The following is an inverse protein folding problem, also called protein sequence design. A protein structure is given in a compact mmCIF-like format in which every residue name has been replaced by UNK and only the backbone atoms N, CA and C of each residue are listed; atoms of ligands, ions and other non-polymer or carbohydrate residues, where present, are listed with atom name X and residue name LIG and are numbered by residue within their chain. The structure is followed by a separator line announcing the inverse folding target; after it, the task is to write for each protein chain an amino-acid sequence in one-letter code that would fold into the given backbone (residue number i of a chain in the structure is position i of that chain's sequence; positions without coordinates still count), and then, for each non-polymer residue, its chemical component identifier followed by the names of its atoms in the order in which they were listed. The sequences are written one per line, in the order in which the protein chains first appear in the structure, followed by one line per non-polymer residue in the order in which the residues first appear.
data_IF_824546921447
#
_entry.id   IF_824546921447
#
_cell.length_a   1.000
_cell.length_b   1.000
_cell.length_c   1.000
_cell.angle_alpha   90.00
_cell.angle_beta   90.00
_cell.angle_gamma   90.00
#
_symmetry.space_group_name_H-M   'P 1'
#
loop_
_entity.id
_entity.type
_entity.pdbx_description
1 polymer ?
#
# COMPACT_ATOMS: atom_id res chain seq x y z
N UNK A 1 -22.23 -37.78 -20.98
CA UNK A 1 -23.17 -37.15 -20.48
C UNK A 1 -23.23 -37.26 -18.91
N UNK A 2 -22.22 -36.48 -18.35
CA UNK A 2 -22.57 -35.64 -17.55
C UNK A 2 -22.19 -34.40 -17.16
N UNK A 3 -23.51 -33.76 -16.92
CA UNK A 3 -23.51 -32.59 -16.70
C UNK A 3 -22.25 -32.39 -15.31
N UNK A 4 -21.38 -31.67 -16.11
CA UNK A 4 -20.37 -30.69 -14.12
C UNK A 4 -21.36 -29.46 -13.96
N UNK A 5 -22.17 -29.49 -13.34
CA UNK A 5 -22.91 -28.32 -12.74
C UNK A 5 -21.55 -27.58 -11.75
N UNK A 6 -20.78 -27.14 -12.21
CA UNK A 6 -20.21 -25.79 -12.01
C UNK A 6 -21.06 -24.81 -11.14
N UNK A 7 -21.50 -25.22 -10.14
CA UNK A 7 -22.58 -23.66 -9.26
C UNK A 7 -21.40 -23.02 -8.95
N UNK A 8 -21.76 -21.79 -9.63
CA UNK A 8 -21.05 -20.64 -8.70
C UNK A 8 -21.72 -20.52 -7.70
N UNK A 9 -20.84 -20.66 -6.70
CA UNK A 9 -21.28 -20.53 -5.42
C UNK A 9 -21.36 -18.61 -5.44
N UNK A 10 -22.97 -18.35 -4.92
CA UNK A 10 -23.35 -16.91 -5.21
C UNK A 10 -22.28 -16.22 -4.46
N UNK A 11 -21.62 -15.33 -4.98
CA UNK A 11 -21.20 -13.99 -4.34
C UNK A 11 -21.74 -13.42 -2.85
N UNK A 12 -21.27 -13.81 -1.55
CA UNK A 12 -21.29 -13.62 -0.28
C UNK A 12 -21.80 -11.58 -0.29
N UNK A 13 -22.60 -11.32 -0.43
CA UNK A 13 -22.73 -9.95 -0.08
C UNK A 13 -22.63 -9.26 1.65
N UNK A 14 -21.42 -8.86 1.75
CA UNK A 14 -20.73 -8.27 2.86
C UNK A 14 -21.60 -7.16 3.55
N UNK A 15 -22.26 -7.24 4.00
CA UNK A 15 -23.57 -6.16 4.99
C UNK A 15 -22.85 -5.98 6.26
N UNK A 16 -23.66 -4.75 6.84
CA UNK A 16 -23.82 -4.15 8.07
C UNK A 16 -24.00 -5.48 9.06
N UNK A 17 -25.13 -6.03 8.88
CA UNK A 17 -26.10 -7.54 9.61
C UNK A 17 -24.66 -8.66 9.48
N UNK A 18 -24.44 -8.90 8.48
CA UNK A 18 -23.45 -10.03 8.26
C UNK A 18 -22.44 -9.97 9.83
N UNK A 19 -21.93 -8.42 9.48
CA UNK A 19 -20.61 -8.31 9.84
C UNK A 19 -21.23 -8.44 12.03
N UNK A 20 -22.27 -7.85 11.98
CA UNK A 20 -23.14 -7.85 13.38
C UNK A 20 -23.08 -9.04 14.13
N UNK A 21 -23.81 -10.10 13.23
CA UNK A 21 -24.23 -11.62 13.32
C UNK A 21 -22.90 -12.27 13.26
N UNK A 22 -21.55 -12.09 12.83
CA UNK A 22 -20.15 -13.05 12.82
C UNK A 22 -20.07 -12.38 14.53
N UNK A 23 -19.55 -11.32 14.32
CA UNK A 23 -19.42 -10.92 15.73
C UNK A 23 -20.26 -11.60 17.43
N UNK A 24 -21.24 -11.49 16.98
CA UNK A 24 -22.31 -12.32 18.09
C UNK A 24 -21.90 -13.64 18.30
N UNK A 25 -21.75 -14.36 16.71
CA UNK A 25 -21.18 -15.47 17.05
C UNK A 25 -19.79 -16.18 17.53
N UNK A 26 -19.02 -15.13 17.09
CA UNK A 26 -17.48 -15.37 17.70
C UNK A 26 -16.87 -14.44 18.65
N UNK A 27 -17.09 -12.82 18.67
CA UNK A 27 -17.20 -12.05 19.63
C UNK A 27 -17.78 -11.41 20.05
N UNK A 28 -18.81 -12.18 21.05
CA UNK A 28 -19.51 -11.50 21.60
C UNK A 28 -19.44 -10.26 22.54
N UNK A 29 -18.54 -10.27 23.48
CA UNK A 29 -17.65 -9.21 23.76
C UNK A 29 -17.66 -7.53 22.90
N UNK A 30 -17.53 -7.77 21.38
CA UNK A 30 -17.41 -6.59 20.79
C UNK A 30 -18.70 -6.41 19.74
N UNK A 31 -19.95 -7.32 19.85
CA UNK A 31 -21.19 -7.22 19.42
C UNK A 31 -22.06 -5.75 19.86
N UNK A 32 -21.73 -5.29 20.63
CA UNK A 32 -22.25 -4.01 21.27
C UNK A 32 -21.67 -2.91 20.50
N UNK A 33 -20.63 -3.25 20.03
CA UNK A 33 -19.60 -1.66 19.09
C UNK A 33 -20.77 -1.61 18.02
N UNK A 34 -20.96 -0.06 17.61
CA UNK A 34 -21.11 0.61 16.21
C UNK A 34 -20.26 0.07 15.08
N UNK A 35 -21.29 -0.73 14.33
CA UNK A 35 -20.23 -1.21 13.16
C UNK A 35 -20.79 -0.24 11.75
N UNK A 36 -20.04 0.69 11.23
CA UNK A 36 -20.04 1.29 10.20
C UNK A 36 -19.25 1.44 8.97
N UNK A 37 -19.56 0.96 7.75
CA UNK A 37 -18.71 1.06 6.51
C UNK A 37 -17.86 2.06 6.41
N UNK A 38 -16.74 1.87 5.83
CA UNK A 38 -15.55 2.32 5.51
C UNK A 38 -15.58 2.13 3.79
N UNK A 39 -15.32 3.35 3.22
CA UNK A 39 -15.48 3.03 2.02
C UNK A 39 -13.94 2.97 1.29
N UNK A 40 -13.72 2.39 0.12
CA UNK A 40 -12.95 2.12 -0.34
C UNK A 40 -11.99 0.61 0.45
N UNK A 41 -10.76 -0.11 0.02
CA UNK A 41 -10.36 -1.05 0.20
C UNK A 41 -10.49 -1.82 -1.31
N UNK A 42 -9.30 -2.70 -1.54
CA UNK A 42 -9.02 -3.32 -2.71
C UNK A 42 -9.90 -4.94 -2.65
N UNK A 43 -8.62 -5.52 -1.75
CA UNK A 43 -8.87 -6.90 -1.38
C UNK A 43 -10.03 -7.09 -0.34
N UNK A 44 -10.32 -6.15 0.54
CA UNK A 44 -11.23 -6.04 1.63
C UNK A 44 -11.85 -4.81 1.75
N UNK A 45 -13.41 -5.52 2.32
CA UNK A 45 -14.39 -4.62 2.79
C UNK A 45 -13.88 -4.24 3.86
N UNK A 46 -14.02 -2.90 4.54
CA UNK A 46 -13.91 -2.50 5.64
C UNK A 46 -14.47 -1.88 6.59
N UNK A 47 -15.25 -2.16 7.78
CA UNK A 47 -16.31 -1.93 8.93
C UNK A 47 -15.14 -1.22 9.81
N UNK A 48 -15.46 0.14 10.02
CA UNK A 48 -15.23 0.80 11.53
C UNK A 48 -16.04 -0.23 12.81
N UNK A 49 -15.60 -0.53 13.75
CA UNK A 49 -15.83 -1.15 14.77
C UNK A 49 -15.91 0.05 16.20
N UNK A 50 -16.79 0.48 16.54
CA UNK A 50 -16.64 1.42 17.66
C UNK A 50 -15.78 2.42 17.06
N UNK A 51 -14.60 3.21 17.79
CA UNK A 51 -13.81 4.06 17.53
C UNK A 51 -12.35 3.51 17.60
N UNK A 52 -11.91 2.82 18.04
CA UNK A 52 -10.86 2.16 18.19
C UNK A 52 -10.29 0.67 16.97
N UNK A 53 -11.27 0.13 16.53
CA UNK A 53 -11.14 -1.29 15.65
C UNK A 53 -11.70 -0.75 14.03
N UNK A 54 -11.12 -1.97 13.75
CA UNK A 54 -11.76 -2.15 12.01
C UNK A 54 -11.77 -3.51 12.14
N UNK A 55 -13.22 -4.07 11.29
CA UNK A 55 -13.22 -4.99 11.02
C UNK A 55 -12.72 -5.43 9.60
N UNK A 56 -12.24 -6.26 8.93
CA UNK A 56 -11.31 -6.48 7.57
C UNK A 56 -12.26 -7.92 6.48
N UNK A 57 -13.08 -7.80 6.06
CA UNK A 57 -13.80 -9.10 5.15
C UNK A 57 -13.34 -9.33 4.03
N UNK A 58 -12.69 -10.02 3.79
CA UNK A 58 -12.22 -10.51 2.29
C UNK A 58 -12.94 -10.70 1.43
N UNK A 59 -12.72 -9.54 0.24
CA UNK A 59 -13.51 -10.15 -1.12
C UNK A 59 -13.07 -10.80 -2.07
N UNK A 60 -11.68 -10.50 -2.68
CA UNK A 60 -10.63 -11.28 -3.48
C UNK A 60 -10.24 -12.59 -2.55
N UNK A 61 -9.54 -13.23 -3.89
CA UNK A 61 -9.05 -14.57 -3.61
C UNK A 61 -8.00 -14.22 -2.61
N UNK A 62 -6.87 -13.61 -2.75
CA UNK A 62 -5.82 -13.16 -2.23
C UNK A 62 -5.82 -12.98 -1.14
N UNK A 63 -7.42 -11.98 -0.59
CA UNK A 63 -7.05 -11.68 0.71
C UNK A 63 -6.73 -12.43 2.05
N UNK A 64 -7.00 -13.14 1.55
CA UNK A 64 -6.96 -14.51 3.01
C UNK A 64 -5.19 -14.25 3.79
N UNK A 65 -4.42 -14.85 2.18
CA UNK A 65 -3.12 -14.61 2.52
C UNK A 65 -2.58 -13.46 3.44
N UNK A 66 -2.73 -12.29 2.52
CA UNK A 66 -2.60 -11.12 2.91
C UNK A 66 -2.92 -10.60 4.71
N UNK A 67 -4.20 -11.00 4.90
CA UNK A 67 -4.05 -11.22 6.25
C UNK A 67 -3.44 -11.95 7.42
N UNK A 68 -3.34 -13.62 6.83
CA UNK A 68 -2.86 -14.25 7.46
C UNK A 68 -1.33 -13.84 7.73
N UNK A 69 -0.74 -12.70 6.43
CA UNK A 69 0.84 -12.43 6.76
C UNK A 69 0.62 -11.23 7.74
N UNK A 70 -0.36 -10.35 7.69
CA UNK A 70 -0.47 -9.05 8.45
C UNK A 70 -0.56 -9.80 10.21
N UNK A 71 -1.29 -10.80 10.52
CA UNK A 71 -1.76 -11.18 11.49
C UNK A 71 -0.29 -11.72 12.13
N UNK A 72 0.30 -12.57 11.18
CA UNK A 72 1.90 -13.37 11.71
C UNK A 72 3.03 -11.87 12.01
N UNK A 73 2.99 -11.07 11.12
CA UNK A 73 4.53 -10.27 10.90
C UNK A 73 4.05 -9.26 11.72
N UNK A 74 2.80 -8.31 11.70
CA UNK A 74 2.81 -7.05 12.84
C UNK A 74 2.96 -6.93 13.70
N UNK A 75 2.59 -7.97 14.77
CA UNK A 75 2.89 -7.95 16.10
C UNK A 75 4.46 -7.78 16.61
N UNK A 76 5.55 -8.28 15.59
CA UNK A 76 6.60 -8.24 15.82
C UNK A 76 7.54 -7.01 15.54
N UNK A 77 6.66 -6.44 14.02
CA UNK A 77 6.83 -4.99 13.83
C UNK A 77 6.44 -4.08 14.52
N UNK A 78 5.05 -3.73 14.63
CA UNK A 78 4.84 -2.80 14.99
C UNK A 78 5.20 -1.65 16.15
N UNK A 79 5.64 -2.57 17.07
CA UNK A 79 6.34 -1.82 18.77
C UNK A 79 7.34 -0.85 18.55
N UNK A 80 8.53 -1.38 17.52
CA UNK A 80 9.21 -0.46 16.69
C UNK A 80 8.97 0.70 15.25
N UNK A 81 7.79 0.51 15.23
CA UNK A 81 7.23 1.34 14.26
C UNK A 81 7.00 2.78 14.98
N UNK A 82 7.27 4.05 14.42
CA UNK A 82 7.25 4.86 15.12
C UNK A 82 5.62 5.73 14.66
N UNK A 83 5.23 5.54 14.02
CA UNK A 83 3.74 5.46 13.74
C UNK A 83 2.92 4.87 14.17
N UNK A 84 1.61 5.05 14.14
CA UNK A 84 0.56 3.91 14.22
C UNK A 84 0.29 3.16 13.13
N UNK A 85 0.67 1.75 12.94
CA UNK A 85 0.43 1.09 12.47
C UNK A 85 -1.14 -0.46 12.54
N UNK A 86 -2.15 -0.90 11.94
CA UNK A 86 -2.87 -1.07 12.39
C UNK A 86 -2.19 -3.22 12.93
N UNK A 87 -2.73 -3.45 14.03
CA UNK A 87 -2.54 -4.28 15.14
C UNK A 87 -3.70 -5.53 14.60
N UNK A 88 -3.72 -6.87 14.83
CA UNK A 88 -4.45 -7.73 14.80
C UNK A 88 -4.92 -8.00 15.93
N UNK A 89 -6.31 -8.00 16.60
CA UNK A 89 -6.90 -7.95 17.87
C UNK A 89 -7.79 -9.09 17.79
N UNK A 90 -8.38 -9.59 16.90
CA UNK A 90 -8.96 -10.83 16.58
C UNK A 90 -9.02 -11.54 15.11
N UNK A 91 -9.56 -12.63 15.54
CA UNK A 91 -9.53 -13.39 13.95
C UNK A 91 -10.75 -14.43 14.01
N UNK A 92 -11.61 -13.83 13.19
CA UNK A 92 -12.73 -14.69 12.89
C UNK A 92 -12.79 -16.15 12.04
N UNK A 93 -12.68 -17.33 12.34
CA UNK A 93 -12.64 -18.29 11.77
C UNK A 93 -13.71 -18.48 10.72
N UNK A 94 -13.66 -19.20 9.46
CA UNK A 94 -14.95 -19.33 8.42
C UNK A 94 -15.72 -19.92 9.02
N UNK A 95 -17.60 -19.75 8.78
CA UNK A 95 -18.43 -20.15 9.61
C UNK A 95 -19.25 -20.77 7.89
N UNK A 96 -20.71 -21.00 8.59
CA UNK A 96 -21.09 -21.40 7.28
C UNK A 96 -22.01 -20.18 7.19
N UNK A 97 -21.79 -19.03 7.65
CA UNK A 97 -22.49 -17.68 7.05
C UNK A 97 -21.16 -16.75 6.31
N UNK A 98 -19.90 -16.61 6.53
CA UNK A 98 -19.37 -16.30 6.14
C UNK A 98 -17.80 -17.04 5.71
N UNK A 99 -17.28 -17.76 4.59
CA UNK A 99 -16.58 -19.20 4.39
C UNK A 99 -15.46 -18.72 4.51
N UNK A 100 -15.04 -17.63 4.52
CA UNK A 100 -13.43 -16.70 4.18
C UNK A 100 -13.37 -16.36 6.58
N UNK A 101 -11.74 -16.23 6.71
CA UNK A 101 -11.15 -15.85 7.43
C UNK A 101 -11.79 -14.51 7.52
N UNK A 102 -11.63 -13.84 8.34
CA UNK A 102 -11.90 -12.13 8.78
C UNK A 102 -10.92 -11.97 10.02
N UNK A 103 -10.69 -10.20 10.14
CA UNK A 103 -10.17 -9.81 11.36
C UNK A 103 -10.08 -8.65 11.44
N UNK A 104 -10.39 -8.56 13.14
CA UNK A 104 -9.97 -7.48 13.66
C UNK A 104 -8.99 -6.78 13.95
N UNK A 105 -8.68 -5.27 13.63
CA UNK A 105 -7.95 -4.74 13.61
C UNK A 105 -7.94 -3.38 14.78
N UNK A 106 -6.50 -2.72 14.77
CA UNK A 106 -6.96 -1.46 15.43
C UNK A 106 -7.08 -0.57 14.71
N UNK A 107 -7.86 0.34 14.69
CA UNK A 107 -8.03 1.97 13.94
C UNK A 107 -7.02 2.30 14.20
N UNK A 108 -6.29 2.97 12.85
CA UNK A 108 -5.26 3.97 13.03
C UNK A 108 -5.93 5.32 12.43
N UNK A 109 -5.70 6.53 13.60
CA UNK A 109 -6.74 7.23 13.44
C UNK A 109 -5.76 8.73 12.16
N UNK A 110 -6.76 9.00 11.66
CA UNK A 110 -6.87 10.52 10.75
C UNK A 110 -7.27 9.96 9.40
N UNK A 111 -6.73 10.85 7.94
CA UNK A 111 -7.64 10.43 6.98
C UNK A 111 -6.50 10.25 5.67
N UNK A 112 -6.71 8.94 5.35
CA UNK A 112 -5.68 8.53 4.26
C UNK A 112 -5.36 10.21 3.39
N UNK A 113 -3.92 9.75 2.81
CA UNK A 113 -3.28 10.95 1.62
C UNK A 113 -4.00 11.45 0.62
N UNK A 114 -5.06 10.67 -0.10
CA UNK A 114 -5.96 9.86 -1.09
C UNK A 114 -7.04 10.68 -1.28
N UNK A 115 -6.99 11.30 0.13
CA UNK A 115 -8.28 12.27 0.61
C UNK A 115 -8.34 13.56 0.95
N UNK A 116 -6.30 13.96 1.67
CA UNK A 116 -6.46 15.02 2.23
C UNK A 116 -5.07 15.63 2.11
N UNK A 117 -4.46 16.67 2.59
CA UNK A 117 -3.19 17.06 2.07
C UNK A 117 -2.35 16.76 3.27
N UNK A 118 -0.77 17.21 2.51
CA UNK A 118 0.67 17.34 3.54
C UNK A 118 0.59 18.45 3.58
N UNK A 119 0.59 19.36 5.23
CA UNK A 119 1.18 21.22 5.04
C UNK A 119 2.19 21.20 5.10
N UNK A 120 2.71 20.25 6.41
CA UNK A 120 3.79 20.28 6.98
C UNK A 120 4.94 19.57 6.42
N UNK A 121 5.63 20.14 4.96
CA UNK A 121 6.23 18.61 4.09
C UNK A 121 7.42 18.45 4.84
N UNK A 122 7.93 19.52 5.60
CA UNK A 122 9.12 19.29 5.93
C UNK A 122 9.35 17.77 7.00
N UNK A 123 8.19 17.87 8.30
CA UNK A 123 8.10 17.18 9.04
C UNK A 123 7.41 15.66 8.84
N UNK A 124 6.88 15.74 7.72
CA UNK A 124 6.57 14.31 6.79
C UNK A 124 7.16 14.02 6.40
N UNK A 125 8.62 14.34 5.65
CA UNK A 125 9.71 14.12 4.88
C UNK A 125 10.26 13.24 6.11
N UNK A 126 10.80 13.81 7.38
CA UNK A 126 11.36 13.46 7.95
C UNK A 126 10.52 11.96 9.31
N UNK A 127 9.45 12.33 9.24
CA UNK A 127 8.54 11.32 9.86
C UNK A 127 9.15 9.99 8.95
N UNK A 128 8.37 10.00 7.62
CA UNK A 128 8.62 8.77 6.53
C UNK A 128 9.98 8.29 6.79
N UNK A 129 11.28 8.82 6.73
CA UNK A 129 12.93 8.43 7.05
C UNK A 129 12.75 7.97 8.24
N UNK A 130 12.32 8.29 9.47
CA UNK A 130 12.18 7.28 10.88
C UNK A 130 11.31 6.29 10.62
N UNK A 131 10.25 5.93 10.02
CA UNK A 131 9.10 5.04 9.48
C UNK A 131 10.26 4.52 9.20
N UNK A 132 10.75 4.54 7.86
CA UNK A 132 11.64 3.37 7.14
C UNK A 132 12.52 3.17 7.02
N UNK A 133 13.33 3.68 7.71
CA UNK A 133 14.53 3.28 9.25
C UNK A 133 14.31 2.22 9.72
N UNK A 134 12.68 2.37 10.65
CA UNK A 134 12.95 1.51 11.60
C UNK A 134 12.09 0.35 10.77
N UNK A 135 11.45 0.26 9.97
CA UNK A 135 10.57 -1.01 9.23
C UNK A 135 12.09 -1.75 8.46
N UNK A 136 12.99 -1.09 7.68
CA UNK A 136 13.95 -1.35 6.68
C UNK A 136 15.25 -2.43 7.98
N UNK A 137 14.43 -3.28 8.12
CA UNK A 137 15.64 -4.28 9.12
C UNK A 137 16.03 -5.45 8.65
N UNK A 138 16.72 -6.43 8.77
CA UNK A 138 16.97 -7.34 8.34
C UNK A 138 16.05 -8.25 8.38
N UNK A 139 15.18 -8.76 7.29
CA UNK A 139 14.15 -9.49 7.59
C UNK A 139 14.70 -11.54 8.23
N UNK A 140 14.22 -11.84 8.86
CA UNK A 140 14.53 -13.41 8.90
C UNK A 140 14.23 -14.47 7.86
N UNK A 141 14.75 -15.42 7.98
CA UNK A 141 14.59 -16.20 6.42
C UNK A 141 13.00 -16.84 6.06
N UNK A 142 12.27 -16.71 6.96
CA UNK A 142 10.88 -17.09 6.81
C UNK A 142 9.73 -16.19 6.60
N UNK A 143 10.59 -15.07 6.77
CA UNK A 143 9.65 -13.68 5.89
C UNK A 143 9.45 -13.82 4.45
N UNK A 144 7.95 -13.71 4.37
CA UNK A 144 7.49 -13.78 2.36
C UNK A 144 8.89 -12.87 1.46
N UNK A 145 9.44 -13.83 0.92
CA UNK A 145 9.99 -13.17 -0.45
C UNK A 145 9.15 -12.16 -1.27
N UNK A 146 10.22 -12.18 -2.35
CA UNK A 146 9.63 -11.60 -3.67
C UNK A 146 9.19 -12.17 -4.38
N UNK A 147 7.69 -11.87 -4.52
CA UNK A 147 6.58 -12.64 -5.62
C UNK A 147 6.64 -11.72 -7.34
N UNK A 148 5.49 -10.74 -7.06
CA UNK A 148 5.23 -9.70 -7.80
C UNK A 148 5.84 -7.98 -8.11
N UNK A 149 6.64 -8.05 -6.42
CA UNK A 149 6.93 -6.58 -6.25
C UNK A 149 8.55 -7.21 -5.38
N UNK A 150 8.89 -5.91 -5.52
CA UNK A 150 10.51 -5.76 -4.72
C UNK A 150 11.73 -6.86 -5.96
N UNK A 151 11.25 -7.07 -7.18
CA UNK A 151 12.74 -7.46 -7.51
C UNK A 151 13.49 -5.86 -8.36
N UNK A 152 14.11 -6.12 -8.98
CA UNK A 152 14.73 -5.08 -9.57
C UNK A 152 14.19 -4.85 -10.03
N UNK A 153 14.42 -3.25 -10.49
CA UNK A 153 13.28 -2.73 -11.70
C UNK A 153 13.53 -3.04 -12.97
N UNK A 154 14.25 -3.53 -13.81
CA UNK A 154 14.34 -4.16 -15.20
C UNK A 154 13.05 -5.62 -15.33
N UNK A 155 13.09 -5.75 -13.87
CA UNK A 155 11.94 -7.51 -13.80
C UNK A 155 10.74 -6.92 -13.98
N UNK A 156 10.23 -5.46 -14.12
CA UNK A 156 9.00 -4.79 -14.19
C UNK A 156 8.69 -3.74 -15.81
N UNK A 157 9.67 -4.15 -16.67
CA UNK A 157 10.11 -3.50 -18.25
C UNK A 157 8.85 -3.66 -18.34
N UNK A 158 7.89 -4.72 -18.79
CA UNK A 158 6.58 -5.15 -19.80
C UNK A 158 5.46 -4.45 -18.43
N UNK A 159 5.64 -3.99 -17.69
CA UNK A 159 4.47 -3.79 -16.92
C UNK A 159 4.42 -2.18 -17.18
N UNK A 160 5.78 -1.37 -16.51
CA UNK A 160 6.40 -0.04 -16.98
C UNK A 160 5.86 0.34 -18.71
N UNK A 161 6.01 -0.93 -19.27
CA UNK A 161 5.67 -0.01 -20.80
C UNK A 161 3.99 -0.43 -20.98
N UNK A 162 3.73 -1.12 -20.31
CA UNK A 162 1.95 -1.57 -20.39
C UNK A 162 1.10 -0.17 -20.01
N UNK A 163 1.92 0.42 -18.67
CA UNK A 163 1.04 1.74 -18.14
C UNK A 163 1.77 2.99 -18.55
N UNK A 164 3.04 3.15 -18.81
CA UNK A 164 3.41 4.16 -20.39
C UNK A 164 2.70 4.35 -21.32
N UNK A 165 2.66 3.23 -22.22
CA UNK A 165 2.02 3.61 -23.30
C UNK A 165 0.00 3.69 -22.89
N UNK A 166 -0.25 3.77 -22.11
CA UNK A 166 -2.11 3.57 -21.36
C UNK A 166 -2.28 4.91 -20.95
N UNK A 167 -1.28 6.07 -20.64
CA UNK A 167 -1.65 7.34 -20.08
C UNK A 167 -1.10 8.20 -21.14
N UNK A 168 -1.79 9.64 -20.83
CA UNK A 168 -1.13 10.30 -21.38
C UNK A 168 -0.24 11.33 -20.69
N UNK A 169 1.06 11.71 -21.49
CA UNK A 169 2.29 12.29 -20.56
C UNK A 169 2.81 13.64 -20.97
N UNK A 170 1.86 14.41 -21.94
CA UNK A 170 1.73 15.80 -22.01
C UNK A 170 3.38 15.95 -22.68
N UNK A 171 3.84 15.12 -23.58
CA UNK A 171 5.02 15.64 -24.27
C UNK A 171 6.53 15.39 -23.65
N UNK A 172 6.21 14.40 -22.15
CA UNK A 172 7.25 14.02 -21.34
C UNK A 172 7.73 12.63 -21.43
N UNK A 173 7.62 12.26 -22.31
CA UNK A 173 7.47 10.81 -22.75
C UNK A 173 9.50 10.16 -22.77
N UNK A 174 9.87 11.47 -23.56
CA UNK A 174 11.17 10.72 -23.10
C UNK A 174 12.06 11.25 -22.06
N UNK A 175 11.46 11.92 -21.34
CA UNK A 175 12.11 11.93 -19.93
C UNK A 175 11.33 11.12 -19.09
N UNK A 176 10.38 10.59 -18.98
CA UNK A 176 9.84 9.43 -17.96
C UNK A 176 10.67 8.01 -18.22
N UNK A 177 11.00 8.02 -19.42
CA UNK A 177 11.78 6.66 -20.37
C UNK A 177 13.00 6.80 -20.09
N UNK A 178 13.95 8.28 -19.53
CA UNK A 178 15.09 8.21 -19.22
C UNK A 178 15.29 7.43 -17.97
N UNK A 179 14.22 8.14 -17.15
CA UNK A 179 14.60 7.80 -15.42
C UNK A 179 13.88 6.20 -15.49
N UNK A 180 13.17 5.85 -16.62
CA UNK A 180 13.08 3.95 -16.06
C UNK A 180 14.43 3.79 -16.91
N UNK A 181 14.98 4.03 -18.07
CA UNK A 181 16.64 3.00 -18.08
C UNK A 181 17.28 3.52 -17.16
N UNK A 182 17.64 4.42 -16.74
CA UNK A 182 18.77 5.23 -15.68
C UNK A 182 18.32 4.10 -14.20
N UNK A 183 17.01 3.70 -14.12
CA UNK A 183 16.82 2.64 -13.07
C UNK A 183 17.47 1.40 -13.09
N UNK A 184 16.71 0.96 -14.31
CA UNK A 184 17.18 -0.31 -15.06
C UNK A 184 18.70 -0.23 -14.78
N UNK A 185 19.75 0.34 -15.22
CA UNK A 185 21.06 0.48 -15.68
C UNK A 185 21.63 0.80 -14.26
N UNK A 186 20.62 0.45 -13.40
CA UNK A 186 21.94 1.01 -11.64
C UNK A 186 21.58 -0.90 -11.38
N UNK A 187 22.83 -0.57 -10.50
CA UNK A 187 23.07 -1.75 -9.76
C UNK A 187 21.89 -2.57 -8.74
N UNK A 188 21.92 -3.71 -9.18
CA UNK A 188 20.73 -5.04 -8.11
C UNK A 188 20.87 -4.50 -6.70
N UNK A 189 20.09 -4.54 -5.73
CA UNK A 189 20.65 -4.58 -4.46
C UNK A 189 20.96 -6.28 -4.09
N UNK A 190 22.05 -6.52 -3.55
CA UNK A 190 22.68 -7.34 -3.40
C UNK A 190 23.17 -7.59 -1.89
N UNK A 191 22.60 -6.41 -0.97
CA UNK A 191 22.77 -6.93 0.99
C UNK A 191 21.64 -7.91 1.37
N UNK A 192 21.54 -8.60 2.64
CA UNK A 192 20.64 -8.67 2.77
C UNK A 192 19.27 -8.17 2.93
N UNK A 193 18.12 -9.19 2.47
CA UNK A 193 16.85 -8.73 2.65
C UNK A 193 16.24 -7.81 4.22
N UNK A 194 15.48 -7.06 3.41
CA UNK A 194 14.93 -5.62 4.73
C UNK A 194 13.49 -6.09 4.79
N UNK A 195 12.33 -5.83 5.43
CA UNK A 195 11.42 -5.82 5.50
C UNK A 195 10.77 -4.82 4.87
N UNK A 196 10.06 -4.49 3.72
CA UNK A 196 9.39 -4.03 2.71
C UNK A 196 8.08 -3.58 3.52
N UNK A 197 7.23 -2.53 3.28
CA UNK A 197 5.86 -3.01 3.24
C UNK A 197 5.25 -3.13 1.53
N UNK A 198 5.93 -2.87 0.69
CA UNK A 198 5.25 -3.46 -0.87
C UNK A 198 4.25 -2.71 -1.22
N UNK A 199 3.58 -1.89 -0.68
CA UNK A 199 2.19 -1.01 -1.26
C UNK A 199 1.77 0.49 -0.40
N UNK A 200 3.28 1.41 -0.62
CA UNK A 200 3.53 2.47 -0.15
C UNK A 200 2.41 3.56 -1.14
N UNK A 201 1.83 4.07 -1.14
CA UNK A 201 1.09 5.02 -1.94
C UNK A 201 0.18 5.87 -1.77
N UNK A 202 -0.39 6.80 -1.74
CA UNK A 202 -0.85 7.83 -0.77
C UNK A 202 -2.61 7.01 -0.10
N UNK A 203 -3.04 6.29 -0.73
CA UNK A 203 -4.59 5.61 -0.08
C UNK A 203 -3.70 4.41 1.30
N UNK A 204 -2.54 4.70 1.17
CA UNK A 204 -1.80 3.51 2.59
C UNK A 204 -1.19 4.41 3.23
N UNK A 205 -1.21 5.96 3.28
CA UNK A 205 -0.36 7.12 4.31
C UNK A 205 -1.98 7.66 5.19
N UNK A 206 -1.52 7.68 6.15
CA UNK A 206 -2.84 8.22 6.87
C UNK A 206 -2.22 9.84 7.55
N UNK A 207 -3.10 10.73 7.52
CA UNK A 207 -2.55 12.31 7.57
C UNK A 207 -3.05 12.80 9.26
N UNK A 208 -3.06 13.39 10.40
CA UNK A 208 -3.45 13.82 10.71
C UNK A 208 -2.63 15.09 11.32
N UNK A 209 -3.36 16.59 11.62
CA UNK A 209 -2.57 17.72 11.77
C UNK A 209 -1.72 17.91 10.51
N UNK A 210 -1.71 17.79 9.19
CA UNK A 210 -0.77 18.54 8.28
C UNK A 210 0.82 17.53 7.99
N UNK A 211 0.12 16.60 8.51
CA UNK A 211 1.66 15.46 8.32
C UNK A 211 1.28 14.21 8.76
N UNK A 212 2.25 12.99 8.66
CA UNK A 212 1.99 11.59 8.61
C UNK A 212 1.39 11.13 9.68
N UNK A 213 0.54 10.90 10.08
CA UNK A 213 0.25 10.26 11.79
C UNK A 213 0.04 8.95 11.59
N UNK A 214 0.14 8.04 10.41
CA UNK A 214 -0.32 6.61 10.69
C UNK A 214 0.55 5.88 8.87
N UNK A 215 0.59 4.61 9.13
CA UNK A 215 0.82 3.68 7.79
C UNK A 215 -0.41 2.35 7.91
N UNK A 216 -0.87 1.57 6.81
CA UNK A 216 -2.28 1.37 6.46
C UNK A 216 -1.80 0.16 5.81
N UNK A 217 -2.40 -1.15 5.86
CA UNK A 217 -2.61 -2.14 4.74
C UNK A 217 -0.88 -3.02 4.66
N UNK A 218 -0.35 -3.63 5.69
CA UNK A 218 0.74 -4.21 5.22
C UNK A 218 0.34 -5.53 4.19
N UNK A 219 -0.71 -6.10 4.18
CA UNK A 219 -0.71 -7.19 2.98
C UNK A 219 0.60 -7.65 2.12
N UNK A 220 0.65 -6.62 1.28
CA UNK A 220 1.73 -7.14 0.61
C UNK A 220 3.31 -6.84 1.26
N UNK A 221 3.62 -6.72 2.39
CA UNK A 221 4.57 -6.78 3.01
C UNK A 221 5.71 -8.08 2.76
N UNK A 222 6.56 -7.98 2.46
CA UNK A 222 7.66 -8.82 1.46
C UNK A 222 9.61 -8.51 2.33
N UNK A 223 10.41 -9.57 2.23
CA UNK A 223 11.84 -9.38 2.42
C UNK A 223 12.81 -8.90 1.14
N UNK A 224 13.08 -7.68 1.07
CA UNK A 224 13.76 -7.36 -0.40
C UNK A 224 14.10 -6.30 -0.23
N UNK A 225 14.57 -5.45 -1.55
CA UNK A 225 15.02 -4.36 -2.00
C UNK A 225 13.94 -3.17 -1.27
N UNK A 226 14.77 -2.52 -0.36
CA UNK A 226 14.09 -1.33 -0.06
C UNK A 226 13.46 0.07 -0.75
N UNK A 227 14.39 0.10 -2.06
CA UNK A 227 14.33 0.86 -2.93
C UNK A 227 12.69 0.91 -3.47
N UNK A 228 11.99 -0.41 -3.20
CA UNK A 228 10.47 -0.45 -3.36
C UNK A 228 9.96 0.66 -2.74
N UNK A 229 10.06 0.76 -1.34
CA UNK A 229 9.42 1.49 -0.42
C UNK A 229 9.98 3.20 -0.39
N UNK A 230 11.25 3.30 -0.88
CA UNK A 230 11.78 4.44 -1.17
C UNK A 230 11.23 5.51 -2.15
N UNK A 231 10.45 4.42 -3.15
CA UNK A 231 9.42 5.35 -4.34
C UNK A 231 8.95 6.10 -3.87
N UNK A 232 8.15 5.73 -2.30
CA UNK A 232 7.40 6.59 -1.55
C UNK A 232 7.80 8.49 -1.01
N UNK A 233 9.03 8.66 -1.42
CA UNK A 233 9.67 9.88 -1.27
C UNK A 233 9.45 10.87 -2.63
N UNK A 234 8.67 9.94 -3.68
CA UNK A 234 8.40 10.99 -4.64
C UNK A 234 6.24 10.78 -4.80
N UNK A 235 6.58 9.45 -4.13
CA UNK A 235 4.60 8.97 -4.97
C UNK A 235 4.00 10.00 -3.53
N UNK A 236 4.59 10.15 -2.13
CA UNK A 236 3.61 10.61 -1.08
C UNK A 236 4.17 11.81 -0.39
N UNK A 237 4.92 12.75 -0.05
CA UNK A 237 5.46 13.52 -0.19
C UNK A 237 5.25 14.98 -0.79
N UNK A 238 5.17 15.98 -0.89
CA UNK A 238 4.73 17.64 -1.58
C UNK A 238 6.34 17.32 -2.12
N UNK A 239 6.01 18.35 -3.14
CA UNK A 239 7.63 18.92 -3.79
C UNK A 239 8.35 19.77 -3.13
N UNK A 240 10.00 19.56 -3.01
CA UNK A 240 11.08 19.06 -2.10
C UNK A 240 10.93 18.28 -1.04
N UNK A 241 10.15 17.38 -0.82
CA UNK A 241 9.93 16.53 0.39
C UNK A 241 11.15 15.26 0.15
N UNK A 242 11.47 15.01 -1.18
CA UNK A 242 12.27 13.70 -1.66
C UNK A 242 13.56 13.86 -1.01
N UNK A 243 14.29 14.84 -1.27
CA UNK A 243 15.41 15.83 -0.90
C UNK A 243 15.87 15.58 0.64
N UNK A 244 14.91 16.42 1.28
CA UNK A 244 14.74 16.37 2.57
C UNK A 244 14.75 14.75 2.81
N UNK A 245 13.73 13.85 2.64
CA UNK A 245 13.56 12.32 3.07
C UNK A 245 15.12 11.74 3.27
N UNK A 246 15.91 11.79 1.43
CA UNK A 246 17.04 10.76 1.57
C UNK A 246 18.57 11.75 2.26
N UNK A 247 18.09 12.67 2.79
CA UNK A 247 18.79 13.67 3.86
C UNK A 247 19.01 13.06 5.43
N UNK A 248 17.63 12.72 5.25
CA UNK A 248 17.49 12.17 6.78
C UNK A 248 17.43 10.49 6.47
N UNK A 249 17.26 9.65 5.57
CA UNK A 249 17.02 7.98 5.62
C UNK A 249 18.59 7.95 5.50
N UNK A 250 19.53 7.56 6.35
CA UNK A 250 21.07 7.36 6.24
C UNK A 250 21.03 6.33 5.20
N UNK A 251 20.29 5.30 4.73
CA UNK A 251 20.82 3.91 4.18
C UNK A 251 20.59 3.68 2.44
N UNK A 252 20.00 4.92 2.17
CA UNK A 252 20.13 4.67 0.45
C UNK A 252 21.82 5.11 -0.17
N UNK A 253 22.11 4.83 -0.79
CA UNK A 253 23.01 4.59 -1.92
C UNK A 253 22.93 5.21 -3.54
N UNK A 254 23.50 5.84 -4.00
CA UNK A 254 23.07 6.84 -5.39
C UNK A 254 22.30 5.50 -6.36
N UNK A 255 22.86 4.22 -5.87
CA UNK A 255 21.94 3.04 -7.22
C UNK A 255 20.65 2.98 -6.40
N UNK A 256 20.57 2.71 -4.99
CA UNK A 256 19.18 2.45 -4.45
C UNK A 256 18.50 3.86 -4.58
N UNK A 257 18.39 5.30 -4.69
CA UNK A 257 17.66 6.19 -5.60
C UNK A 257 17.90 6.23 -6.68
N UNK A 258 18.79 5.43 -7.52
CA UNK A 258 18.31 5.42 -8.95
C UNK A 258 16.84 4.66 -9.41
N UNK A 259 17.06 3.28 -8.23
CA UNK A 259 15.74 2.37 -8.71
C UNK A 259 14.87 2.58 -8.17
N UNK A 260 14.75 3.61 -6.65
CA UNK A 260 13.23 3.90 -6.00
C UNK A 260 12.69 5.36 -7.07
N UNK A 261 13.68 6.13 -7.88
CA UNK A 261 13.22 7.27 -8.56
C UNK A 261 12.39 6.27 -9.98
N UNK A 262 12.98 5.35 -10.84
CA UNK A 262 12.37 5.05 -11.59
C UNK A 262 11.07 3.75 -10.96
N UNK A 263 10.69 3.40 -10.18
CA UNK A 263 9.50 2.48 -9.17
C UNK A 263 8.80 3.73 -9.15
N UNK A 264 8.93 5.08 -8.87
CA UNK A 264 8.13 5.69 -8.24
C UNK A 264 7.61 6.23 -9.67
N UNK A 265 8.60 6.44 -10.47
CA UNK A 265 7.82 6.47 -11.88
C UNK A 265 6.64 5.67 -12.30
N UNK A 266 7.00 4.49 -12.21
CA UNK A 266 6.33 2.96 -12.43
C UNK A 266 4.99 3.56 -11.71
N UNK A 267 5.11 3.67 -10.01
CA UNK A 267 3.75 3.80 -9.72
C UNK A 267 2.99 4.74 -9.83
N UNK A 268 3.41 5.67 -10.26
CA UNK A 268 2.41 7.46 -10.94
C UNK A 268 2.24 7.21 -11.74
N UNK A 269 2.73 5.79 -12.96
CA UNK A 269 1.43 5.72 -14.44
C UNK A 269 1.06 4.58 -13.95
N UNK A 270 0.95 4.11 -12.92
CA UNK A 270 -0.27 2.93 -12.34
C UNK A 270 -1.36 3.69 -11.79
N UNK A 271 -0.86 4.72 -10.97
CA UNK A 271 -1.78 5.85 -10.12
C UNK A 271 -2.54 6.96 -11.08
N UNK A 272 -2.22 6.96 -12.32
CA UNK A 272 -2.57 7.51 -13.43
C UNK A 272 -3.63 6.57 -14.35
N UNK A 273 -3.24 5.30 -14.58
CA UNK A 273 -4.06 4.47 -14.92
C UNK A 273 -5.52 4.63 -14.50
N UNK A 274 -5.14 3.96 -13.41
CA UNK A 274 -6.14 3.76 -11.91
C UNK A 274 -7.34 4.56 -11.86
N UNK A 275 -6.87 6.03 -12.03
CA UNK A 275 -7.76 7.58 -12.54
C UNK A 275 -8.09 7.24 -13.34
N UNK A 276 -7.51 7.18 -14.46
CA UNK A 276 -8.77 7.75 -16.09
C UNK A 276 -9.31 5.91 -15.73
N UNK A 277 -9.44 4.72 -14.92
CA UNK A 277 -10.43 3.91 -14.98
C UNK A 277 -11.19 4.29 -14.30
N UNK A 278 -11.23 4.96 -13.10
CA UNK A 278 -12.24 5.60 -12.75
C UNK A 278 -12.95 7.21 -12.95
N UNK A 279 -12.52 7.57 -13.60
CA UNK A 279 -13.45 8.32 -14.30
C UNK A 279 -14.00 7.97 -15.81
N UNK A 280 -13.79 6.97 -16.24
CA UNK A 280 -14.60 5.90 -17.13
C UNK A 280 -15.23 5.00 -16.41
N UNK A 281 -15.42 5.08 -15.26
CA UNK A 281 -16.34 3.62 -14.00
C UNK A 281 -16.28 2.28 -14.28
N UNK A 282 -14.88 2.18 -15.17
CA UNK A 282 -14.68 0.69 -15.32
C UNK A 282 -14.05 0.10 -13.73
N UNK A 283 -14.44 -1.29 -13.13
CA UNK A 283 -14.45 -1.81 -11.95
C UNK A 283 -12.54 -1.41 -11.69
N UNK A 284 -12.59 -1.44 -10.18
CA UNK A 284 -11.06 -1.12 -9.75
C UNK A 284 -10.61 0.63 -9.61
N UNK A 285 -11.00 1.23 -11.10
CA UNK A 285 -10.79 2.85 -10.93
C UNK A 285 -10.85 3.59 -9.63
N UNK A 286 -10.59 4.74 -9.80
CA UNK A 286 -9.92 5.26 -8.65
C UNK A 286 -10.23 7.04 -9.29
N UNK A 287 -11.05 8.08 -9.43
CA UNK A 287 -10.92 8.68 -10.10
C UNK A 287 -9.86 10.04 -9.21
N UNK A 288 -9.70 9.92 -7.99
CA UNK A 288 -8.74 10.64 -6.92
C UNK A 288 -7.45 10.91 -7.38
N UNK A 289 -6.93 9.28 -8.16
CA UNK A 289 -5.67 8.86 -8.23
C UNK A 289 -5.21 8.95 -9.88
N UNK A 290 -5.75 9.72 -10.11
CA UNK A 290 -5.24 10.09 -11.10
C UNK A 290 -4.05 11.86 -10.95
N UNK A 291 -4.85 13.01 -10.53
CA UNK A 291 -4.29 13.66 -10.20
C UNK A 291 -3.04 13.39 -8.97
N UNK A 292 -3.35 12.67 -8.26
CA UNK A 292 -2.31 12.54 -7.55
C UNK A 292 -0.92 11.76 -8.20
N UNK A 293 -1.18 10.78 -8.86
CA UNK A 293 0.01 10.30 -10.02
C UNK A 293 0.36 11.27 -10.84
N UNK A 294 -0.10 12.39 -11.15
CA UNK A 294 0.58 13.19 -12.02
C UNK A 294 1.64 13.76 -11.27
N UNK A 295 1.03 14.26 -9.77
CA UNK A 295 2.02 15.22 -9.02
C UNK A 295 2.98 14.46 -9.08
N UNK A 296 3.08 12.65 -8.19
CA UNK A 296 4.48 12.04 -8.09
C UNK A 296 5.00 12.18 -9.62
N UNK A 297 4.65 12.50 -10.57
CA UNK A 297 5.21 12.31 -11.64
C UNK A 297 6.41 13.11 -12.11
N UNK A 298 5.33 14.34 -11.73
CA UNK A 298 5.81 16.12 -12.28
C UNK A 298 7.18 16.02 -10.80
N UNK A 299 6.83 15.37 -9.65
CA UNK A 299 8.10 14.77 -8.29
C UNK A 299 9.42 14.35 -8.60
N UNK A 300 8.87 13.01 -9.45
CA UNK A 300 10.17 12.69 -10.21
C UNK A 300 10.87 12.84 -10.88
N UNK A 301 10.11 13.82 -11.97
CA UNK A 301 10.99 14.77 -13.23
C UNK A 301 11.54 15.78 -12.57
N UNK A 302 11.21 16.45 -11.69
CA UNK A 302 11.74 17.77 -11.31
C UNK A 302 13.40 17.44 -10.91
N UNK A 303 14.32 18.33 -11.60
CA UNK A 303 16.09 18.22 -10.91
C UNK A 303 15.86 18.62 -9.38
N UNK A 304 14.61 18.91 -8.77
CA UNK A 304 15.07 19.27 -7.53
C UNK A 304 15.34 18.33 -6.44
N UNK A 305 15.13 16.79 -6.55
CA UNK A 305 16.01 15.33 -6.35
C UNK A 305 16.54 15.12 -6.80
N UNK A 306 18.12 15.16 -6.11
CA UNK A 306 19.29 14.55 -6.68
C UNK A 306 19.20 12.91 -6.84
#
# INVERSE_FOLDING_TARGET
MTDSDSGTAAEIEITADLVRDLLREQHPDLAELAVREVAGGWDNQQWRLGDELAVRMPRTERAPELQRKECRWLPHLAPRLPLPVPRPVRVGEPSARFPKRWTIMTWVPGEPLDRTSISRGDHAADTLADFLGALHVAAPAEAPGVVDRGAHPGTYTEGFDHFFRSVALDGRADEVRAVWDDAVAAPAWEDRPVWVHGDLHPANVVVSGGTLSGVIDFGDLFAGDPAWDLAAAWVVLPRGGAARFFDAYAHADGAAIRRARGLAALKSLFLMLMGQNGDRGLPGGKPAWGPAGRAALDRVLSTDGR
#
